data_IF_721496893886
#
_entry.id   IF_721496893886
#
_cell.length_a   1.000
_cell.length_b   1.000
_cell.length_c   1.000
_cell.angle_alpha   90.00
_cell.angle_beta   90.00
_cell.angle_gamma   90.00
#
_symmetry.space_group_name_H-M   'P 1'
#
loop_
_entity.id
_entity.type
_entity.pdbx_description
1 polymer ?
#
# COMPACT_ATOMS: atom_id res chain seq x y z
N UNK A 1 33.06 -8.98 40.95
CA UNK A 1 31.90 -8.27 39.70
C UNK A 1 31.45 -7.37 40.31
N UNK A 2 31.47 -6.27 39.86
CA UNK A 2 30.29 -5.09 40.27
C UNK A 2 29.11 -5.45 39.68
N UNK A 3 28.18 -5.28 40.86
CA UNK A 3 26.46 -5.09 40.05
C UNK A 3 26.19 -4.41 39.26
N UNK A 4 24.90 -4.42 38.55
CA UNK A 4 24.74 -3.62 37.46
C UNK A 4 24.03 -2.75 38.34
N UNK A 5 23.51 -2.39 39.40
CA UNK A 5 22.75 -1.72 40.02
C UNK A 5 24.21 -0.45 40.60
N UNK A 6 25.01 -1.16 40.80
CA UNK A 6 25.93 0.40 41.17
C UNK A 6 26.50 1.34 40.22
N UNK A 7 26.53 2.53 40.19
CA UNK A 7 26.89 3.44 39.70
C UNK A 7 28.89 2.88 39.48
N UNK A 8 29.20 2.55 38.63
CA UNK A 8 30.51 2.66 38.04
C UNK A 8 31.38 3.89 38.77
N UNK A 9 32.23 2.88 39.10
CA UNK A 9 33.72 4.01 40.02
C UNK A 9 34.70 5.03 38.86
N UNK A 10 34.73 6.12 39.71
CA UNK A 10 35.96 6.69 38.59
C UNK A 10 34.79 7.75 37.61
N UNK A 11 35.79 8.48 36.88
CA UNK A 11 34.97 9.17 35.75
C UNK A 11 34.88 9.66 34.79
N UNK A 12 34.07 7.95 34.57
CA UNK A 12 34.46 7.12 33.22
C UNK A 12 33.75 8.09 31.92
N UNK A 13 32.63 8.96 32.49
CA UNK A 13 32.39 9.81 31.46
C UNK A 13 32.96 11.16 31.44
N UNK A 14 33.85 10.94 31.44
CA UNK A 14 34.98 11.91 31.40
C UNK A 14 36.40 11.93 30.77
N UNK A 15 36.36 10.85 30.24
CA UNK A 15 37.40 10.81 29.40
C UNK A 15 37.45 11.01 27.95
N UNK A 16 38.23 12.15 27.73
CA UNK A 16 38.95 12.50 26.68
C UNK A 16 38.99 11.58 25.62
N UNK A 17 37.87 12.40 24.42
CA UNK A 17 37.39 11.55 23.02
C UNK A 17 38.91 11.28 22.34
N UNK A 18 39.21 10.20 21.79
CA UNK A 18 40.08 9.65 21.28
C UNK A 18 40.22 10.12 19.96
N UNK A 19 41.38 10.05 18.80
CA UNK A 19 41.76 10.52 17.36
C UNK A 19 40.98 9.55 16.92
N UNK A 20 40.89 8.28 16.96
CA UNK A 20 40.01 7.16 16.22
C UNK A 20 38.60 7.66 16.55
N UNK A 21 37.88 7.85 17.77
CA UNK A 21 36.43 8.04 17.82
C UNK A 21 35.96 9.75 17.38
N UNK A 22 37.22 10.64 17.64
CA UNK A 22 36.86 11.48 16.80
C UNK A 22 36.13 11.83 14.90
N UNK A 23 37.12 10.36 14.49
CA UNK A 23 37.21 9.80 12.82
C UNK A 23 36.15 9.44 12.37
N UNK A 24 35.60 8.18 13.68
CA UNK A 24 34.64 7.83 13.07
C UNK A 24 33.15 8.32 13.72
N UNK A 25 33.27 9.44 14.62
CA UNK A 25 31.95 10.29 14.45
C UNK A 25 31.93 11.12 12.74
N UNK A 26 32.92 11.68 12.90
CA UNK A 26 33.21 12.44 11.48
C UNK A 26 32.28 11.49 10.38
N UNK A 27 33.34 10.62 10.07
CA UNK A 27 32.47 9.69 9.30
C UNK A 27 31.08 9.20 9.29
N UNK A 28 30.44 9.10 10.45
CA UNK A 28 28.97 8.79 10.93
C UNK A 28 28.15 10.12 10.42
N UNK A 29 28.89 11.23 10.87
CA UNK A 29 28.01 12.29 10.58
C UNK A 29 27.93 12.73 9.31
N UNK A 30 28.79 12.83 8.20
CA UNK A 30 29.18 12.53 6.91
C UNK A 30 28.08 12.02 6.18
N UNK A 31 27.85 10.77 5.99
CA UNK A 31 27.35 9.44 6.40
C UNK A 31 25.77 9.95 6.37
N UNK A 32 25.47 10.29 8.01
CA UNK A 32 23.89 10.84 8.19
C UNK A 32 23.32 12.31 7.45
N UNK A 33 24.50 13.18 7.27
CA UNK A 33 24.45 14.17 5.70
C UNK A 33 24.01 13.69 4.56
N UNK A 34 24.49 12.77 4.37
CA UNK A 34 24.41 12.24 2.83
C UNK A 34 23.26 11.60 2.70
N UNK A 35 22.34 11.12 3.65
CA UNK A 35 21.76 10.14 3.99
C UNK A 35 20.14 10.82 3.49
N UNK A 36 20.37 11.99 4.58
CA UNK A 36 19.23 13.02 4.78
C UNK A 36 19.35 13.97 3.55
N UNK A 37 20.38 14.51 3.22
CA UNK A 37 19.91 14.82 1.75
C UNK A 37 19.19 14.09 0.70
N UNK A 38 20.01 12.76 0.50
CA UNK A 38 19.27 12.11 -0.14
C UNK A 38 17.65 11.58 0.24
N UNK A 39 17.11 11.78 1.16
CA UNK A 39 15.92 11.54 1.85
C UNK A 39 14.89 12.63 1.01
N UNK A 40 15.44 13.92 1.22
CA UNK A 40 15.26 15.03 0.87
C UNK A 40 14.60 15.30 -0.82
N UNK A 41 16.11 14.70 -1.39
CA UNK A 41 16.17 14.68 -2.99
C UNK A 41 15.10 13.31 -3.23
N UNK A 42 14.88 12.45 -2.69
CA UNK A 42 14.19 11.60 -2.74
C UNK A 42 12.40 11.76 -3.17
N UNK A 43 12.17 12.79 -1.91
CA UNK A 43 10.94 13.45 -1.35
C UNK A 43 9.94 14.11 -3.19
N UNK A 44 11.38 14.59 -3.89
CA UNK A 44 11.10 15.59 -5.19
C UNK A 44 11.40 14.41 -6.49
N UNK A 45 12.11 13.59 -6.45
CA UNK A 45 12.32 12.54 -7.52
C UNK A 45 12.13 11.09 -7.41
N UNK A 46 11.51 10.59 -5.81
CA UNK A 46 10.59 9.36 -5.57
C UNK A 46 9.40 9.69 -6.20
N UNK A 47 9.12 7.84 -7.06
CA UNK A 47 7.89 7.77 -7.60
C UNK A 47 7.02 6.62 -7.32
N UNK A 48 7.66 5.79 -6.06
CA UNK A 48 7.17 4.73 -5.60
C UNK A 48 6.11 4.70 -5.28
N UNK A 49 5.17 5.37 -4.63
CA UNK A 49 4.01 5.09 -4.10
C UNK A 49 2.75 6.27 -5.07
N UNK A 50 2.13 5.08 -5.68
CA UNK A 50 0.78 6.19 -6.15
C UNK A 50 0.34 6.93 -5.50
N UNK A 51 0.29 8.49 -5.49
CA UNK A 51 -0.35 9.33 -4.49
C UNK A 51 -2.01 9.13 -4.91
N UNK A 52 -2.39 8.79 -4.11
CA UNK A 52 -4.08 8.85 -4.10
C UNK A 52 -4.70 10.16 -3.09
N UNK A 53 -6.03 10.01 -2.94
CA UNK A 53 -6.91 11.32 -2.25
C UNK A 53 -7.43 9.99 -1.28
N UNK A 54 -7.79 10.29 -0.11
CA UNK A 54 -8.38 9.92 1.15
C UNK A 54 -9.43 10.85 2.01
N UNK A 55 -10.66 10.03 2.22
CA UNK A 55 -11.93 11.19 2.23
C UNK A 55 -12.45 10.50 3.26
N UNK A 56 -13.13 10.46 4.62
CA UNK A 56 -14.36 9.93 5.41
C UNK A 56 -15.72 9.56 4.46
N UNK A 57 -16.10 8.06 4.44
CA UNK A 57 -17.44 8.33 3.98
C UNK A 57 -17.87 6.73 4.57
N UNK A 58 -19.62 6.98 5.04
CA UNK A 58 -20.41 6.13 5.37
C UNK A 58 -19.90 4.97 4.72
N UNK A 59 -20.20 3.39 5.32
CA UNK A 59 -20.44 2.42 4.49
C UNK A 59 -21.64 2.31 3.95
N UNK A 60 -22.88 3.11 3.95
CA UNK A 60 -23.98 2.82 2.99
C UNK A 60 -23.20 3.54 2.33
N UNK A 61 -23.11 4.57 2.41
CA UNK A 61 -22.94 5.70 1.11
C UNK A 61 -21.61 5.09 -0.03
N UNK A 62 -20.52 4.30 0.67
CA UNK A 62 -19.65 2.97 0.14
C UNK A 62 -20.56 2.18 -0.96
N UNK A 63 -21.22 1.65 0.07
CA UNK A 63 -22.30 0.28 -1.04
C UNK A 63 -23.11 1.06 -1.72
N UNK A 64 -23.96 2.10 -1.80
CA UNK A 64 -24.54 2.78 -2.46
C UNK A 64 -23.93 2.69 -4.09
N UNK A 65 -22.58 3.44 -3.98
CA UNK A 65 -21.86 3.91 -5.13
C UNK A 65 -20.88 2.74 -5.73
N UNK A 66 -20.76 1.66 -4.74
CA UNK A 66 -20.35 0.16 -5.35
C UNK A 66 -21.75 -0.47 -6.25
N UNK A 67 -22.99 -0.35 -5.61
CA UNK A 67 -24.12 -0.86 -6.34
C UNK A 67 -24.34 -0.05 -7.43
N UNK A 68 -24.14 1.14 -8.06
CA UNK A 68 -24.32 1.80 -9.20
C UNK A 68 -23.23 1.57 -10.07
N UNK A 69 -22.15 1.20 -9.36
CA UNK A 69 -21.01 0.90 -10.52
C UNK A 69 -21.06 -0.58 -10.70
N UNK A 70 -21.66 -1.06 -10.31
CA UNK A 70 -22.25 -2.81 -10.80
C UNK A 70 -23.03 -2.72 -12.07
N UNK A 71 -24.19 -2.11 -11.63
CA UNK A 71 -25.51 -1.78 -12.19
C UNK A 71 -25.08 -0.80 -13.90
N UNK A 72 -23.93 -0.65 -13.85
CA UNK A 72 -23.20 0.17 -14.86
C UNK A 72 -22.60 -0.59 -15.76
N UNK A 73 -21.79 -1.22 -15.37
CA UNK A 73 -20.66 -1.94 -16.46
C UNK A 73 -21.22 -3.38 -16.72
N UNK A 74 -20.75 -3.53 -17.70
CA UNK A 74 -20.79 -4.92 -18.41
C UNK A 74 -20.48 -6.31 -17.84
N UNK A 75 -21.13 -7.19 -17.44
CA UNK A 75 -21.07 -8.67 -16.94
C UNK A 75 -20.44 -9.15 -18.22
N UNK A 76 -18.91 -9.15 -17.81
CA UNK A 76 -18.25 -10.72 -18.78
C UNK A 76 -18.12 -12.01 -18.16
N UNK A 77 -17.62 -12.83 -19.03
CA UNK A 77 -17.34 -14.30 -19.11
C UNK A 77 -15.75 -14.29 -17.97
N UNK A 78 -15.48 -13.17 -18.22
CA UNK A 78 -13.88 -12.82 -17.40
C UNK A 78 -14.09 -11.97 -15.73
N UNK A 79 -15.07 -11.37 -16.04
CA UNK A 79 -15.34 -9.97 -14.92
C UNK A 79 -16.41 -8.87 -15.44
N UNK A 80 -16.59 -7.95 -14.12
CA UNK A 80 -16.80 -6.65 -14.61
C UNK A 80 -16.10 -5.82 -15.42
N UNK A 81 -16.39 -5.58 -16.69
CA UNK A 81 -16.22 -4.48 -17.73
C UNK A 81 -16.29 -3.04 -17.13
N UNK A 82 -15.82 -2.17 -16.45
CA UNK A 82 -16.04 -0.63 -16.02
C UNK A 82 -17.11 0.05 -16.95
N UNK A 83 -18.14 0.47 -17.05
CA UNK A 83 -18.56 1.49 -18.06
C UNK A 83 -17.57 2.71 -18.22
N UNK A 84 -16.82 3.58 -17.40
CA UNK A 84 -15.98 4.34 -17.58
C UNK A 84 -14.85 4.52 -16.87
N UNK A 85 -13.80 5.36 -16.17
CA UNK A 85 -12.86 5.34 -15.93
C UNK A 85 -12.41 5.15 -14.09
N UNK A 86 -13.97 4.77 -13.31
CA UNK A 86 -13.65 4.46 -12.00
C UNK A 86 -14.00 3.17 -11.55
N UNK A 87 -13.80 2.36 -11.47
CA UNK A 87 -13.50 1.55 -10.45
C UNK A 87 -13.68 1.28 -9.09
N UNK A 88 -14.59 0.40 -8.54
CA UNK A 88 -14.87 0.78 -7.22
C UNK A 88 -14.61 -0.61 -6.71
N UNK A 89 -14.03 -0.54 -5.30
CA UNK A 89 -14.02 -2.41 -4.48
C UNK A 89 -14.05 -2.39 -3.59
N UNK A 90 -14.75 -3.30 -3.02
CA UNK A 90 -14.78 -3.27 -1.39
C UNK A 90 -13.93 -4.51 -0.68
N UNK A 91 -13.74 -3.97 0.06
CA UNK A 91 -13.21 -5.34 1.19
C UNK A 91 -14.28 -5.74 2.33
N UNK A 92 -14.39 -6.85 2.62
CA UNK A 92 -15.22 -7.28 3.04
C UNK A 92 -15.05 -9.08 4.00
N UNK A 93 -15.20 -9.20 4.90
CA UNK A 93 -14.22 -10.87 5.41
C UNK A 93 -14.95 -11.91 4.80
N UNK A 94 -14.83 -12.60 3.75
CA UNK A 94 -12.87 -12.90 3.41
C UNK A 94 -12.91 -12.57 1.88
N UNK A 95 -13.57 -11.69 1.63
CA UNK A 95 -13.55 -11.57 -0.43
C UNK A 95 -13.03 -9.68 -0.69
N UNK A 96 -12.83 -9.67 -1.83
CA UNK A 96 -12.97 -9.12 -2.69
C UNK A 96 -14.30 -7.85 -3.26
N UNK A 97 -15.08 -8.03 -3.04
CA UNK A 97 -16.50 -7.70 -3.62
C UNK A 97 -16.22 -6.64 -4.66
N UNK A 98 -16.40 -7.03 -5.84
CA UNK A 98 -16.50 -5.96 -7.43
C UNK A 98 -15.50 -6.98 -8.10
N UNK A 99 -14.83 -7.87 -7.70
CA UNK A 99 -13.76 -8.21 -8.00
C UNK A 99 -14.25 -9.88 -8.64
N UNK A 100 -13.67 -10.53 -9.92
CA UNK A 100 -12.63 -9.79 -10.77
C UNK A 100 -13.59 -8.63 -11.76
N UNK A 101 -12.46 -8.06 -12.34
CA UNK A 101 -12.69 -6.69 -12.60
C UNK A 101 -11.58 -7.01 -14.28
N UNK A 102 -12.42 -6.31 -15.40
CA UNK A 102 -11.77 -6.67 -16.92
C UNK A 102 -11.27 -5.01 -17.25
N UNK A 103 -9.91 -4.91 -17.51
CA UNK A 103 -9.14 -3.80 -17.78
C UNK A 103 -8.47 -3.80 -19.00
N UNK A 104 -8.50 -2.35 -19.80
CA UNK A 104 -7.91 -2.38 -20.55
C UNK A 104 -5.96 -1.78 -20.87
N UNK A 105 -5.22 -2.35 -21.12
CA UNK A 105 -3.79 -1.97 -21.36
C UNK A 105 -4.03 -0.45 -21.70
N UNK A 106 -2.84 0.07 -20.77
CA UNK A 106 -2.56 1.84 -21.25
C UNK A 106 -3.86 2.65 -20.82
N UNK A 107 -4.84 2.07 -20.20
CA UNK A 107 -6.01 3.25 -19.75
C UNK A 107 -5.87 3.47 -18.69
N UNK A 108 -6.12 4.86 -17.79
CA UNK A 108 -5.97 5.15 -16.70
C UNK A 108 -7.18 4.97 -15.57
N UNK A 109 -7.44 4.58 -14.85
CA UNK A 109 -8.38 4.35 -14.01
C UNK A 109 -8.48 5.04 -12.71
N UNK A 110 -9.58 5.20 -11.60
CA UNK A 110 -9.36 5.89 -10.40
C UNK A 110 -10.78 4.79 -9.68
N UNK A 111 -9.12 4.05 -8.95
CA UNK A 111 -9.72 2.77 -7.92
C UNK A 111 -10.40 3.63 -6.74
N UNK A 112 -11.43 3.85 -6.67
CA UNK A 112 -12.16 3.72 -5.56
C UNK A 112 -11.97 2.60 -4.24
N UNK A 113 -11.54 2.69 -3.15
CA UNK A 113 -11.31 1.58 -2.78
C UNK A 113 -12.04 2.14 -1.03
N UNK A 114 -12.34 0.94 -0.51
CA UNK A 114 -13.19 1.02 0.86
C UNK A 114 -13.21 -0.40 1.31
N UNK A 115 -13.57 -0.32 3.17
CA UNK A 115 -13.80 -1.29 3.95
C UNK A 115 -15.53 -1.22 4.45
N UNK A 116 -15.65 -2.79 4.24
CA UNK A 116 -17.33 -2.52 4.74
C UNK A 116 -17.28 -3.09 6.56
N UNK A 117 -16.37 -3.57 7.03
CA UNK A 117 -16.19 -4.19 8.23
C UNK A 117 -15.37 -4.24 9.11
N UNK A 118 -14.10 -4.34 8.49
CA UNK A 118 -12.74 -4.07 9.39
C UNK A 118 -11.56 -3.74 8.38
N UNK A 119 -10.08 -3.36 9.13
CA UNK A 119 -9.26 -3.01 8.21
C UNK A 119 -8.77 -4.47 7.64
N UNK A 120 -8.78 -4.34 6.23
CA UNK A 120 -8.05 -5.06 5.24
C UNK A 120 -6.78 -4.61 4.54
N UNK A 121 -6.23 -5.48 4.05
CA UNK A 121 -4.61 -5.20 3.05
C UNK A 121 -5.57 -5.57 2.09
N UNK A 122 -4.79 -4.06 0.81
CA UNK A 122 -5.15 -4.37 -0.52
C UNK A 122 -3.90 -4.39 -1.22
N UNK A 123 -3.66 -5.64 -1.28
CA UNK A 123 -2.27 -5.44 -2.44
C UNK A 123 -2.25 -5.99 -4.31
N UNK A 124 -2.05 -5.01 -4.80
CA UNK A 124 -2.09 -5.68 -6.20
C UNK A 124 -0.59 -5.88 -6.88
N UNK A 125 -0.27 -7.29 -7.55
CA UNK A 125 0.77 -7.60 -7.84
C UNK A 125 0.66 -8.42 -9.69
N UNK A 126 1.65 -8.43 -10.41
CA UNK A 126 1.13 -9.01 -11.95
C UNK A 126 1.74 -10.50 -11.31
N UNK A 127 1.16 -11.36 -12.07
CA UNK A 127 1.44 -12.92 -12.27
C UNK A 127 2.70 -13.28 -12.34
N UNK A 128 3.06 -12.90 -13.27
CA UNK A 128 4.91 -12.99 -13.58
C UNK A 128 6.22 -12.04 -13.26
N UNK A 129 5.24 -10.81 -12.12
CA UNK A 129 6.52 -10.34 -11.41
C UNK A 129 5.88 -9.75 -10.25
N UNK A 130 6.14 -10.71 -9.30
CA UNK A 130 5.48 -10.49 -7.90
C UNK A 130 6.06 -9.73 -7.17
N UNK A 131 7.31 -9.60 -7.23
CA UNK A 131 7.86 -7.66 -6.69
C UNK A 131 7.41 -6.71 -6.91
N UNK A 132 6.86 -7.05 -8.10
CA UNK A 132 5.93 -5.06 -9.02
C UNK A 132 5.14 -5.09 -7.99
N UNK A 133 4.79 -4.61 -6.39
CA UNK A 133 3.40 -5.01 -5.88
C UNK A 133 2.95 -3.31 -5.50
N UNK A 134 2.09 -3.13 -5.59
CA UNK A 134 1.48 -2.00 -4.65
C UNK A 134 0.79 -2.24 -3.25
N UNK A 135 0.53 -1.89 -2.26
CA UNK A 135 -0.16 -2.12 -1.32
C UNK A 135 -0.51 -1.05 -0.30
N UNK A 136 -1.92 -1.41 -0.12
CA UNK A 136 -2.72 0.19 0.86
C UNK A 136 -3.61 -0.97 2.06
N UNK A 137 -3.41 -0.34 3.19
CA UNK A 137 -4.33 -0.38 4.28
C UNK A 137 -6.09 0.17 4.01
N UNK A 138 -7.04 -0.69 3.85
CA UNK A 138 -8.56 0.03 3.75
C UNK A 138 -9.02 -0.29 5.02
N UNK A 139 -9.63 0.71 5.40
CA UNK A 139 -10.18 0.84 6.96
C UNK A 139 -11.51 1.22 6.53
N UNK A 140 -12.35 0.88 7.41
CA UNK A 140 -13.96 0.99 8.21
C UNK A 140 -13.98 2.88 7.71
N UNK A 141 -14.78 3.56 6.95
CA UNK A 141 -15.66 5.06 7.19
C UNK A 141 -14.63 5.23 6.41
N UNK A 142 -13.69 4.93 5.30
CA UNK A 142 -12.79 5.43 4.57
C UNK A 142 -12.82 5.18 3.12
N UNK A 143 -12.67 6.16 2.06
CA UNK A 143 -12.71 6.02 0.59
C UNK A 143 -11.07 6.44 -0.04
N UNK A 144 -10.48 5.52 0.08
CA UNK A 144 -9.13 5.70 -1.17
C UNK A 144 -9.87 5.85 -2.63
N UNK A 145 -9.03 6.89 -3.21
CA UNK A 145 -9.33 7.41 -4.75
C UNK A 145 -7.95 7.22 -5.34
N UNK A 146 -7.61 6.30 -6.37
CA UNK A 146 -6.46 5.87 -6.52
C UNK A 146 -6.18 5.63 -8.06
N UNK A 147 -5.54 6.36 -8.47
CA UNK A 147 -4.68 6.87 -10.21
C UNK A 147 -4.22 5.14 -9.88
N UNK A 148 -4.69 4.40 -11.10
CA UNK A 148 -3.84 3.45 -11.52
C UNK A 148 -3.63 3.09 -13.21
N UNK A 149 -3.10 2.74 -13.37
CA UNK A 149 -2.90 2.50 -15.01
C UNK A 149 -1.83 1.07 -14.93
N UNK A 150 -2.81 0.28 -16.24
CA UNK A 150 -1.87 -0.87 -16.31
C UNK A 150 -1.20 -1.19 -17.35
N UNK A 151 0.21 -1.27 -17.80
CA UNK A 151 0.96 -1.01 -19.11
C UNK A 151 1.25 -2.35 -19.59
N UNK A 152 1.18 -3.63 -19.35
CA UNK A 152 0.86 -4.68 -19.45
C UNK A 152 -0.49 -5.63 -19.66
N UNK A 153 -0.50 -6.25 -20.47
CA UNK A 153 -2.40 -7.09 -20.29
C UNK A 153 -1.43 -8.28 -19.59
N UNK A 154 -2.65 -8.94 -19.01
CA UNK A 154 -2.08 -9.84 -18.42
C UNK A 154 -3.29 -10.11 -17.05
N UNK A 155 -2.86 -11.15 -16.00
CA UNK A 155 -3.70 -11.34 -14.89
C UNK A 155 -2.62 -10.34 -13.67
N UNK A 156 -3.29 -9.76 -12.69
CA UNK A 156 -2.83 -8.97 -11.45
C UNK A 156 -3.74 -9.62 -10.19
N UNK A 157 -3.09 -10.14 -9.36
CA UNK A 157 -3.82 -10.48 -8.01
C UNK A 157 -3.93 -9.66 -7.21
N UNK A 158 -5.10 -9.79 -6.49
CA UNK A 158 -5.28 -8.78 -5.16
C UNK A 158 -5.30 -9.68 -4.51
N UNK A 159 -4.45 -9.34 -3.55
CA UNK A 159 -4.66 -10.22 -1.91
C UNK A 159 -4.45 -9.03 -0.92
N UNK A 160 -5.33 -9.65 0.37
CA UNK A 160 -5.42 -9.18 1.47
C UNK A 160 -3.63 -9.37 2.54
N UNK A 161 -3.48 -8.54 2.82
CA UNK A 161 -2.17 -8.79 3.21
C UNK A 161 -1.60 -8.08 4.62
N UNK A 162 -3.04 -8.23 5.32
CA UNK A 162 -3.73 -7.40 6.89
C UNK A 162 -4.55 -8.41 7.58
N UNK A 163 -4.20 -8.71 8.71
CA UNK A 163 -4.87 -10.16 9.50
C UNK A 163 -6.14 -9.50 9.11
N UNK A 164 -7.48 -9.68 8.93
CA UNK A 164 -9.07 -9.74 9.08
C UNK A 164 -9.76 -11.03 9.57
N UNK A 165 -8.94 -11.57 10.12
CA UNK A 165 -9.57 -12.87 10.52
C UNK A 165 -9.26 -14.21 9.86
N UNK A 166 -10.43 -15.22 10.43
CA UNK A 166 -9.51 -16.64 10.41
C UNK A 166 -9.78 -16.98 8.77
N UNK A 167 -10.50 -16.31 8.11
CA UNK A 167 -10.69 -16.72 6.34
C UNK A 167 -9.63 -15.87 6.00
N UNK A 168 -9.04 -14.75 6.49
CA UNK A 168 -7.98 -13.98 6.05
C UNK A 168 -6.87 -14.72 4.67
N UNK A 169 -6.38 -15.67 4.77
CA UNK A 169 -5.35 -16.57 3.92
C UNK A 169 -6.12 -16.87 2.49
N UNK A 170 -7.72 -16.83 2.67
CA UNK A 170 -8.42 -17.31 1.74
C UNK A 170 -8.89 -15.81 0.64
N UNK A 171 -8.49 -14.69 1.19
CA UNK A 171 -9.04 -13.37 0.44
C UNK A 171 -8.18 -12.95 -0.47
N UNK A 172 -8.76 -13.13 -1.84
CA UNK A 172 -8.04 -12.83 -2.75
C UNK A 172 -8.73 -12.28 -4.23
N UNK A 173 -8.19 -11.85 -5.18
CA UNK A 173 -9.10 -11.33 -6.54
C UNK A 173 -8.46 -11.18 -7.43
N UNK A 174 -9.03 -10.46 -8.35
CA UNK A 174 -8.12 -10.73 -9.85
C UNK A 174 -8.52 -9.03 -10.71
N UNK A 175 -7.69 -8.46 -11.23
CA UNK A 175 -7.60 -7.39 -12.36
C UNK A 175 -7.46 -8.43 -13.39
N UNK A 176 -8.37 -8.35 -14.76
CA UNK A 176 -7.39 -9.02 -15.99
C UNK A 176 -7.29 -7.97 -16.85
N UNK A 177 -6.11 -7.55 -17.63
CA UNK A 177 -6.18 -6.76 -18.40
C UNK A 177 -5.57 -6.89 -19.57
N UNK A 178 -7.04 -6.43 -20.68
CA UNK A 178 -6.51 -6.91 -22.05
C UNK A 178 -6.20 -5.84 -22.86
N UNK A 179 -5.92 -6.24 -24.36
CA UNK A 179 -5.29 -5.13 -24.83
C UNK A 179 -6.45 -4.24 -25.53
#
# INVERSE_FOLDING_TARGET
>A
MSSPLQSPEGDWWNIGVSRHEKLWVSISIVWALLLFGWMIAWASYGDQNPTGTTYRTSTQEFMNKMQAYQEAGTKTEKGLRPAGEKVYIASARYSFVGLPVVLETGKQYQMHLGSYDVQHGFSVRPEDALSKQISLQLLPGYEWVLPMKFDEPGTYHVVCNEFCGIGHRTMHGTFIVEE
#
